data_IF_880970735207
#
_entry.id   IF_880970735207
#
_cell.length_a   1.000
_cell.length_b   1.000
_cell.length_c   1.000
_cell.angle_alpha   90.00
_cell.angle_beta   90.00
_cell.angle_gamma   90.00
#
_symmetry.space_group_name_H-M   'P 1'
#
loop_
_entity.id
_entity.type
_entity.pdbx_description
1 polymer ?
#
# COMPACT_ATOMS: atom_id res chain seq x y z
N UNK A 1 15.70 -23.84 10.78
CA UNK A 1 15.74 -24.39 9.40
C UNK A 1 13.89 -24.73 8.73
N UNK A 2 12.60 -24.60 9.78
CA UNK A 2 11.81 -25.20 9.35
C UNK A 2 10.98 -23.91 8.49
N UNK A 3 11.25 -22.63 8.30
CA UNK A 3 10.39 -22.18 7.77
C UNK A 3 10.85 -22.00 6.16
N UNK A 4 11.77 -22.32 5.86
CA UNK A 4 12.11 -22.59 4.81
C UNK A 4 11.54 -23.52 3.41
N UNK A 5 11.22 -24.86 4.38
CA UNK A 5 10.44 -25.72 4.18
C UNK A 5 9.15 -25.47 3.71
N UNK A 6 8.62 -24.96 4.76
CA UNK A 6 6.86 -24.97 4.56
C UNK A 6 6.86 -23.82 2.85
N UNK A 7 7.77 -22.37 2.93
CA UNK A 7 7.45 -21.70 1.85
C UNK A 7 7.97 -22.40 0.56
N UNK A 8 8.79 -23.45 0.14
CA UNK A 8 9.05 -24.15 -0.67
C UNK A 8 8.03 -24.73 -1.06
N UNK A 9 6.95 -25.63 -0.01
CA UNK A 9 5.90 -26.79 -0.18
C UNK A 9 5.15 -25.38 -0.78
N UNK A 10 4.65 -24.60 -0.28
CA UNK A 10 3.54 -23.72 -0.73
C UNK A 10 3.87 -22.88 -2.21
N UNK A 11 5.25 -22.79 -2.67
CA UNK A 11 5.48 -22.50 -3.76
C UNK A 11 5.09 -23.67 -4.88
N UNK A 12 5.33 -24.93 -4.34
CA UNK A 12 5.18 -26.02 -5.10
C UNK A 12 3.35 -26.27 -5.26
N UNK A 13 3.03 -26.04 -4.33
CA UNK A 13 1.55 -26.21 -4.34
C UNK A 13 0.86 -25.44 -5.51
N UNK A 14 1.01 -24.15 -6.03
CA UNK A 14 0.19 -23.52 -7.04
C UNK A 14 0.66 -23.63 -8.14
N UNK A 15 2.08 -24.08 -8.14
CA UNK A 15 2.88 -24.41 -9.92
C UNK A 15 2.11 -25.62 -9.63
N UNK A 16 1.66 -26.72 -9.15
CA UNK A 16 1.44 -27.83 -9.64
C UNK A 16 -0.73 -27.65 -10.35
N UNK A 17 -1.10 -26.80 -10.21
CA UNK A 17 -2.47 -26.19 -10.51
C UNK A 17 -2.03 -25.39 -11.86
N UNK A 18 -0.75 -24.72 -12.32
CA UNK A 18 -0.33 -24.11 -13.56
C UNK A 18 -0.47 -24.94 -14.94
N UNK A 19 -0.62 -24.48 -16.00
CA UNK A 19 0.04 -25.04 -17.34
C UNK A 19 1.40 -24.65 -17.85
N UNK A 20 2.13 -25.53 -18.28
CA UNK A 20 3.72 -25.03 -18.59
C UNK A 20 3.79 -23.73 -18.95
N UNK A 21 3.12 -23.15 -19.82
CA UNK A 21 2.85 -21.82 -20.54
C UNK A 21 2.69 -20.87 -18.90
N UNK A 22 2.18 -21.42 -18.14
CA UNK A 22 1.42 -20.02 -17.39
C UNK A 22 2.51 -20.91 -15.78
N UNK A 23 3.32 -21.69 -15.90
CA UNK A 23 4.76 -22.14 -15.15
C UNK A 23 5.80 -20.81 -15.09
N UNK A 24 5.97 -21.08 -16.38
CA UNK A 24 6.85 -20.16 -16.87
C UNK A 24 6.90 -18.34 -17.29
N UNK A 25 5.23 -18.04 -16.89
CA UNK A 25 5.19 -17.15 -16.56
C UNK A 25 5.41 -16.17 -14.97
N UNK A 26 4.84 -17.10 -14.19
CA UNK A 26 4.87 -17.08 -13.26
C UNK A 26 6.39 -17.02 -12.54
N UNK A 27 7.32 -17.62 -13.48
CA UNK A 27 9.12 -17.70 -12.95
C UNK A 27 9.72 -16.24 -13.12
N UNK A 28 8.68 -15.54 -14.30
CA UNK A 28 9.16 -14.34 -14.17
C UNK A 28 8.48 -13.30 -13.64
N UNK A 29 6.93 -13.51 -13.42
CA UNK A 29 6.07 -12.65 -12.59
C UNK A 29 7.12 -12.79 -11.00
N UNK A 30 7.84 -13.74 -11.06
CA UNK A 30 8.43 -14.07 -9.23
C UNK A 30 9.97 -12.97 -9.55
N UNK A 31 10.36 -12.56 -10.93
CA UNK A 31 11.71 -11.74 -10.79
C UNK A 31 11.12 -10.30 -10.58
N UNK A 32 9.92 -9.70 -10.37
CA UNK A 32 9.62 -8.67 -10.21
C UNK A 32 10.42 -7.90 -8.44
N UNK A 33 11.19 -7.45 -8.33
CA UNK A 33 11.68 -7.32 -7.13
C UNK A 33 10.82 -6.17 -6.06
N UNK A 34 10.31 -6.35 -5.25
CA UNK A 34 9.66 -5.81 -4.49
C UNK A 34 8.78 -4.67 -4.58
N UNK A 35 8.25 -3.62 -4.30
CA UNK A 35 7.84 -2.52 -4.36
C UNK A 35 8.60 -0.72 -3.80
N UNK A 36 10.20 -0.99 -3.56
CA UNK A 36 10.81 -0.35 -2.90
C UNK A 36 11.03 1.07 -4.15
N UNK A 37 11.13 0.94 -5.21
CA UNK A 37 10.95 1.86 -6.49
C UNK A 37 9.47 2.24 -6.31
N UNK A 38 8.39 1.62 -6.65
CA UNK A 38 7.11 2.04 -6.79
C UNK A 38 7.03 3.06 -5.41
N UNK A 39 7.18 2.71 -4.20
CA UNK A 39 6.92 3.17 -2.96
C UNK A 39 7.43 4.71 -3.19
N UNK A 40 8.89 4.81 -3.16
CA UNK A 40 9.75 6.04 -3.64
C UNK A 40 9.17 6.80 -4.70
N UNK A 41 8.43 6.07 -5.76
CA UNK A 41 7.99 7.52 -7.11
C UNK A 41 6.72 7.56 -6.33
N UNK A 42 5.63 7.02 -5.92
CA UNK A 42 4.31 7.70 -5.18
C UNK A 42 4.47 8.45 -4.12
N UNK A 43 5.69 8.23 -2.76
CA UNK A 43 5.97 9.41 -2.59
C UNK A 43 6.18 10.52 -3.05
N UNK A 44 6.87 11.14 -4.37
CA UNK A 44 7.24 11.78 -4.35
C UNK A 44 6.15 12.55 -5.21
N UNK A 45 5.15 11.54 -6.26
CA UNK A 45 3.87 12.06 -6.86
C UNK A 45 3.27 12.59 -5.70
N UNK A 46 2.78 12.05 -4.64
CA UNK A 46 2.15 12.69 -3.11
C UNK A 46 2.34 14.02 -3.28
N UNK A 47 3.77 14.35 -2.91
CA UNK A 47 4.10 15.44 -2.50
C UNK A 47 3.82 16.45 -3.78
N UNK A 48 3.81 16.19 -4.57
CA UNK A 48 4.01 17.09 -6.24
C UNK A 48 2.33 17.62 -6.21
N UNK A 49 1.64 16.08 -5.77
CA UNK A 49 0.32 16.36 -6.03
C UNK A 49 -0.50 17.68 -4.44
N UNK A 50 0.45 17.63 -3.33
CA UNK A 50 -0.11 18.20 -2.48
C UNK A 50 0.25 19.49 -2.70
N UNK A 51 1.80 19.74 -3.73
CA UNK A 51 2.45 21.23 -3.87
C UNK A 51 1.26 21.60 -4.96
N UNK A 52 0.77 20.94 -5.96
CA UNK A 52 0.33 21.65 -7.16
C UNK A 52 -1.22 21.93 -6.61
N UNK A 53 -1.86 20.78 -5.90
CA UNK A 53 -3.70 20.93 -6.38
C UNK A 53 -3.56 20.18 -4.74
N UNK A 54 -3.18 21.12 -3.47
CA UNK A 54 -3.87 20.63 -2.19
C UNK A 54 -5.25 20.14 -2.07
N UNK A 55 -6.16 21.08 -2.72
CA UNK A 55 -7.39 21.13 -2.89
C UNK A 55 -8.28 19.85 -3.10
N UNK A 56 -7.28 18.79 -4.14
CA UNK A 56 -7.76 17.94 -4.38
C UNK A 56 -7.78 16.42 -3.39
N UNK A 57 -8.41 16.48 -2.37
CA UNK A 57 -8.86 15.85 -1.70
C UNK A 57 -8.82 14.14 -1.68
N UNK A 58 -10.06 14.02 -2.79
CA UNK A 58 -10.08 12.57 -3.39
C UNK A 58 -8.60 11.61 -3.84
N UNK A 59 -8.03 12.58 -4.71
CA UNK A 59 -6.65 11.92 -5.42
C UNK A 59 -5.47 12.03 -4.02
N UNK A 60 -5.33 12.78 -3.23
CA UNK A 60 -4.80 12.92 -1.94
C UNK A 60 -5.31 11.38 -1.24
N UNK A 61 -6.31 11.43 -0.96
CA UNK A 61 -6.97 10.07 -0.44
C UNK A 61 -6.47 8.74 -1.06
N UNK A 62 -6.72 8.52 -2.32
CA UNK A 62 -6.90 7.22 -3.20
C UNK A 62 -5.16 6.98 -3.43
N UNK A 63 -4.18 8.33 -3.45
CA UNK A 63 -2.72 8.29 -3.16
C UNK A 63 -2.60 7.72 -2.20
N UNK A 64 -2.46 7.82 -0.79
CA UNK A 64 -2.26 7.81 0.54
C UNK A 64 -2.95 6.28 0.46
N UNK A 65 -4.05 5.91 0.28
CA UNK A 65 -4.56 4.44 -0.08
C UNK A 65 -3.65 3.29 -0.56
N UNK A 66 -3.29 3.78 -1.96
CA UNK A 66 -2.36 2.91 -2.34
C UNK A 66 -0.81 2.98 -2.06
N UNK A 67 -0.21 3.80 -1.27
CA UNK A 67 0.81 3.92 -0.49
C UNK A 67 1.02 3.02 0.78
N UNK A 68 -0.27 3.22 1.46
CA UNK A 68 -0.72 1.89 2.67
C UNK A 68 -0.58 0.50 2.19
N UNK A 69 -1.01 0.04 1.16
CA UNK A 69 -1.45 -0.85 0.40
C UNK A 69 0.19 -0.97 0.12
N UNK A 70 1.17 -0.60 -1.02
CA UNK A 70 2.11 -0.59 -1.30
C UNK A 70 3.08 -1.08 -0.36
N UNK A 71 3.04 -0.40 0.86
CA UNK A 71 4.30 -0.60 1.79
C UNK A 71 3.79 -2.03 2.75
N UNK A 72 2.51 -2.15 2.77
CA UNK A 72 1.87 -3.20 3.40
C UNK A 72 2.18 -4.37 3.06
N UNK A 73 2.46 -4.53 1.32
CA UNK A 73 2.48 -5.56 1.04
C UNK A 73 4.43 -5.73 0.56
N UNK A 74 5.17 -4.98 0.42
CA UNK A 74 6.82 -4.65 0.89
C UNK A 74 6.89 -5.53 1.76
N UNK A 75 6.91 -4.91 2.65
CA UNK A 75 7.27 -5.60 4.00
C UNK A 75 6.26 -6.54 5.34
N UNK A 76 5.41 -7.15 4.00
CA UNK A 76 4.57 -8.10 4.60
C UNK A 76 3.65 -8.33 5.69
N UNK A 77 3.06 -6.63 6.23
CA UNK A 77 2.89 -6.41 7.69
C UNK A 77 1.81 -7.45 7.98
N UNK A 78 1.92 -7.77 8.90
CA UNK A 78 0.68 -8.69 9.88
C UNK A 78 -0.52 -7.95 9.81
N UNK A 79 -1.79 -8.64 10.11
CA UNK A 79 -2.66 -7.64 9.79
C UNK A 79 -3.03 -6.47 10.97
N UNK A 80 -2.43 -7.05 12.06
CA UNK A 80 -2.47 -6.36 13.08
C UNK A 80 -1.95 -5.13 12.81
N UNK A 81 -0.36 -5.02 12.38
CA UNK A 81 0.58 -3.88 11.79
C UNK A 81 -0.24 -3.20 10.68
N UNK A 82 -0.97 -3.45 9.90
CA UNK A 82 -1.84 -3.06 8.74
C UNK A 82 -2.94 -2.25 9.13
N UNK A 83 -3.50 -2.67 10.29
CA UNK A 83 -4.62 -2.17 10.74
C UNK A 83 -4.24 -0.80 11.50
N UNK A 84 -3.31 -0.74 12.55
CA UNK A 84 -2.56 -0.13 13.21
C UNK A 84 -2.05 0.92 12.28
N UNK A 85 -1.59 1.04 11.08
CA UNK A 85 -0.99 1.92 9.88
C UNK A 85 -2.38 2.57 9.32
N UNK A 86 -3.26 1.85 8.85
CA UNK A 86 -4.44 2.42 8.32
C UNK A 86 -5.18 2.98 9.63
N UNK A 87 -5.34 2.87 10.74
CA UNK A 87 -6.03 3.95 11.90
C UNK A 87 -5.10 4.89 12.15
N UNK A 88 -3.67 4.71 12.40
CA UNK A 88 -2.92 6.57 12.21
C UNK A 88 -3.06 6.67 11.32
N UNK A 89 -3.31 6.63 9.64
CA UNK A 89 -3.08 7.07 8.28
C UNK A 89 -4.81 7.99 8.62
N UNK A 90 -5.48 7.37 8.87
CA UNK A 90 -6.63 7.55 9.11
C UNK A 90 -7.07 8.95 10.33
N UNK A 91 -6.14 8.64 11.27
CA UNK A 91 -6.24 10.00 12.02
C UNK A 91 -5.18 11.35 11.75
N UNK A 92 -4.41 11.14 10.66
CA UNK A 92 -3.42 12.25 10.22
C UNK A 92 -4.75 12.53 9.00
N UNK A 93 -5.64 12.09 8.28
CA UNK A 93 -6.13 12.22 7.64
C UNK A 93 -7.49 13.16 8.34
N UNK A 94 -8.12 12.86 9.02
CA UNK A 94 -8.71 13.56 10.27
C UNK A 94 -7.98 14.86 10.88
N UNK A 95 -6.78 14.63 10.86
CA UNK A 95 -6.51 16.04 11.70
C UNK A 95 -6.16 17.33 10.67
N UNK A 96 -5.79 16.83 9.49
CA UNK A 96 -5.83 17.59 8.54
C UNK A 96 -7.23 17.96 8.04
N UNK A 97 -7.76 17.49 7.63
CA UNK A 97 -9.53 17.92 7.53
C UNK A 97 -9.83 18.59 8.85
N UNK A 98 -9.84 18.26 9.63
CA UNK A 98 -10.20 19.82 10.72
C UNK A 98 -9.48 20.76 10.56
N UNK A 99 -8.31 20.94 10.36
CA UNK A 99 -7.28 22.37 9.99
C UNK A 99 -7.74 22.74 8.87
N UNK A 100 -8.48 22.55 7.73
CA UNK A 100 -8.39 22.72 6.28
C UNK A 100 -10.00 22.98 6.49
N UNK A 101 -11.02 22.55 6.67
CA UNK A 101 -12.65 22.99 7.19
C UNK A 101 -12.21 23.23 8.68
N UNK A 102 -11.85 24.47 9.27
CA UNK A 102 -12.50 24.50 10.05
C UNK A 102 -14.37 24.28 11.12
N UNK A 103 -14.72 23.62 11.67
CA UNK A 103 -16.08 23.36 11.69
C UNK A 103 -17.17 24.59 11.61
N UNK A 104 -17.10 25.16 10.60
CA UNK A 104 -17.97 26.33 10.69
C UNK A 104 -19.12 26.64 11.83
N UNK A 105 -18.84 28.07 12.27
CA UNK A 105 -19.36 28.38 13.66
C UNK A 105 -20.86 28.93 13.33
N UNK A 106 -21.56 27.62 14.02
CA UNK A 106 -22.89 27.56 14.76
C UNK A 106 -22.67 28.04 15.66
N UNK A 107 -23.43 29.35 15.54
CA UNK A 107 -23.53 30.63 17.03
C UNK A 107 -25.14 29.86 17.16
N UNK A 108 -25.29 29.55 18.27
CA UNK A 108 -26.36 29.92 19.47
C UNK A 108 -25.77 29.38 20.76
#
# INVERSE_FOLDING_TARGET
>A
MAARKSAARVRDFYAAALTDAERLQLAEARRVDGLDEEIALLRVRLRSALEQRPEDFDLLRDGIALLVRAVSTQYRLSPKARKDLANRMAAVLNSIGDQILPADGGGK
#
